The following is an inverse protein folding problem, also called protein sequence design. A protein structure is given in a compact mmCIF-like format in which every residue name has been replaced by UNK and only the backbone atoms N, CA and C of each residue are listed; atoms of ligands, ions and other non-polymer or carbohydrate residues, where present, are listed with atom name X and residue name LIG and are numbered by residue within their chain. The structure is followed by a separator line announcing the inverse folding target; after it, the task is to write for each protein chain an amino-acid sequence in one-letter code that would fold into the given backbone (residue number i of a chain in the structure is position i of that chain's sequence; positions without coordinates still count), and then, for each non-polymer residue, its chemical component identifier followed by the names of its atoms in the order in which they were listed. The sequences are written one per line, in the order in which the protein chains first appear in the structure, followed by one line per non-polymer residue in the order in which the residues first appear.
data_IF_770906805958
#
_entry.id   IF_770906805958
#
_cell.length_a   1.000
_cell.length_b   1.000
_cell.length_c   1.000
_cell.angle_alpha   90.00
_cell.angle_beta   90.00
_cell.angle_gamma   90.00
#
_symmetry.space_group_name_H-M   'P 1'
#
loop_
_entity.id
_entity.type
_entity.pdbx_description
1 polymer ?
#
# COMPACT_ATOMS: atom_id res chain seq x y z
N UNK A 1 -67.59 37.73 -31.79
CA UNK A 1 -67.29 36.86 -31.60
C UNK A 1 -65.82 36.41 -31.74
N UNK A 2 -65.38 36.48 -30.96
CA UNK A 2 -63.51 36.40 -30.78
C UNK A 2 -62.99 36.59 -29.63
N UNK A 3 -63.67 36.60 -28.46
CA UNK A 3 -62.34 37.03 -26.98
C UNK A 3 -62.77 35.65 -26.31
N UNK A 4 -63.73 34.31 -26.34
CA UNK A 4 -63.69 33.52 -25.44
C UNK A 4 -62.97 32.09 -25.85
N UNK A 5 -62.69 32.24 -27.13
CA UNK A 5 -61.59 30.79 -27.22
C UNK A 5 -60.17 31.00 -26.61
N UNK A 6 -59.44 32.32 -27.03
CA UNK A 6 -58.12 32.41 -26.21
C UNK A 6 -58.24 32.47 -24.79
N UNK A 7 -58.97 32.55 -24.30
CA UNK A 7 -58.78 31.97 -22.82
C UNK A 7 -59.20 30.77 -22.18
N UNK A 8 -59.67 29.72 -23.08
CA UNK A 8 -59.51 28.52 -22.85
C UNK A 8 -58.49 27.86 -23.36
N UNK A 9 -57.61 28.38 -24.54
CA UNK A 9 -56.79 27.71 -24.79
C UNK A 9 -55.27 28.06 -24.22
N UNK A 10 -55.01 29.58 -23.29
CA UNK A 10 -54.10 29.92 -22.45
C UNK A 10 -54.05 29.25 -21.01
N UNK A 11 -55.55 28.31 -20.64
CA UNK A 11 -55.68 27.94 -19.33
C UNK A 11 -55.09 26.37 -19.62
N UNK A 12 -55.56 26.07 -20.44
CA UNK A 12 -55.37 24.71 -21.10
C UNK A 12 -53.39 24.51 -21.22
N UNK A 13 -52.82 25.22 -21.61
CA UNK A 13 -51.08 25.51 -21.87
C UNK A 13 -50.77 25.46 -20.45
N UNK A 14 -51.40 26.41 -19.80
CA UNK A 14 -50.28 26.80 -18.75
C UNK A 14 -50.70 25.59 -17.39
N UNK A 15 -52.10 24.92 -17.51
CA UNK A 15 -51.79 23.59 -16.80
C UNK A 15 -51.05 22.43 -17.28
N UNK A 16 -50.94 22.33 -18.58
CA UNK A 16 -49.96 21.51 -18.74
C UNK A 16 -48.49 21.83 -18.65
N UNK A 17 -47.98 22.50 -18.80
CA UNK A 17 -46.87 23.26 -18.13
C UNK A 17 -46.70 22.74 -16.95
N UNK A 18 -47.26 23.29 -16.19
CA UNK A 18 -47.23 23.23 -14.49
C UNK A 18 -47.25 22.09 -14.24
N UNK A 19 -47.77 21.58 -15.20
CA UNK A 19 -48.09 19.08 -14.56
C UNK A 19 -46.62 18.99 -15.13
N UNK A 20 -46.08 19.39 -16.40
CA UNK A 20 -44.65 19.13 -16.77
C UNK A 20 -43.60 19.09 -16.09
N UNK A 21 -43.49 20.56 -15.39
CA UNK A 21 -43.01 21.24 -14.10
C UNK A 21 -42.76 20.02 -12.79
N UNK A 22 -44.21 19.74 -12.65
CA UNK A 22 -43.86 18.66 -11.13
C UNK A 22 -43.34 17.48 -11.54
N UNK A 23 -43.79 16.93 -12.77
CA UNK A 23 -43.12 15.68 -13.40
C UNK A 23 -41.79 15.80 -13.53
N UNK A 24 -41.32 16.69 -13.80
CA UNK A 24 -40.13 17.03 -13.88
C UNK A 24 -39.42 16.80 -12.29
N UNK A 25 -39.77 17.65 -11.54
CA UNK A 25 -39.27 17.89 -10.36
C UNK A 25 -39.30 16.44 -9.70
N UNK A 26 -40.27 15.71 -9.50
CA UNK A 26 -40.96 14.42 -9.15
C UNK A 26 -39.44 13.66 -9.91
N UNK A 27 -39.57 13.74 -11.25
CA UNK A 27 -37.89 12.54 -11.42
C UNK A 27 -36.45 13.08 -10.96
N UNK A 28 -36.12 13.96 -10.41
CA UNK A 28 -35.34 14.81 -10.14
C UNK A 28 -35.15 14.31 -8.50
N UNK A 29 -36.29 14.50 -7.67
CA UNK A 29 -36.42 13.98 -6.58
C UNK A 29 -36.18 12.66 -6.39
N UNK A 30 -36.71 11.73 -7.31
CA UNK A 30 -36.59 10.22 -7.33
C UNK A 30 -35.35 9.73 -7.42
N UNK A 31 -34.80 10.63 -8.75
CA UNK A 31 -33.06 10.51 -8.70
C UNK A 31 -32.17 10.29 -7.68
N UNK A 32 -32.29 11.21 -6.91
CA UNK A 32 -31.39 11.83 -6.26
C UNK A 32 -32.03 11.22 -4.80
N UNK A 33 -32.92 10.32 -4.69
CA UNK A 33 -33.41 9.72 -3.29
C UNK A 33 -32.55 8.37 -3.80
N UNK A 34 -32.97 7.40 -5.32
CA UNK A 34 -32.05 6.64 -5.69
C UNK A 34 -30.30 6.52 -5.46
N UNK A 35 -30.37 7.68 -5.93
CA UNK A 35 -28.28 8.30 -5.34
C UNK A 35 -27.99 7.81 -3.87
N UNK A 36 -29.29 8.30 -3.09
CA UNK A 36 -28.99 8.34 -1.31
C UNK A 36 -28.99 7.14 -1.09
N UNK A 37 -29.79 6.89 -1.54
CA UNK A 37 -30.14 5.26 -1.03
C UNK A 37 -29.13 3.62 -1.41
N UNK A 38 -28.40 3.96 -2.75
CA UNK A 38 -27.03 3.53 -2.97
C UNK A 38 -25.81 4.03 -2.28
N UNK A 39 -25.94 4.46 -2.00
CA UNK A 39 -24.53 4.91 -0.59
C UNK A 39 -24.76 4.78 0.78
N UNK A 40 -26.43 4.33 1.01
CA UNK A 40 -26.60 3.51 2.57
C UNK A 40 -26.43 2.24 2.52
N UNK A 41 -25.47 1.49 1.49
CA UNK A 41 -25.12 -0.33 1.85
C UNK A 41 -24.02 -0.40 1.47
N UNK A 42 -22.74 0.32 1.73
CA UNK A 42 -21.76 0.52 1.17
C UNK A 42 -20.92 -0.17 2.66
N UNK A 43 -19.61 -0.09 2.35
CA UNK A 43 -18.33 -0.45 3.37
C UNK A 43 -18.57 0.67 4.13
N UNK A 44 -18.37 0.81 5.57
CA UNK A 44 -17.60 2.58 6.13
C UNK A 44 -16.16 2.02 6.79
N UNK A 45 -15.20 2.78 6.72
CA UNK A 45 -14.13 2.98 7.60
C UNK A 45 -14.20 4.13 8.60
N UNK A 46 -13.87 3.42 9.99
CA UNK A 46 -14.00 4.56 11.19
C UNK A 46 -12.61 4.99 10.76
N UNK A 47 -13.11 6.34 11.71
CA UNK A 47 -11.76 7.16 11.39
C UNK A 47 -11.97 8.51 12.41
N UNK A 48 -11.25 9.45 12.70
CA UNK A 48 -11.15 10.16 13.59
C UNK A 48 -11.38 11.92 13.13
N UNK A 49 -10.81 11.62 11.91
CA UNK A 49 -11.37 12.67 10.99
C UNK A 49 -11.15 12.34 9.39
N UNK A 50 -12.08 12.76 8.84
CA UNK A 50 -12.08 12.52 7.16
C UNK A 50 -11.13 13.89 6.88
N UNK A 51 -10.60 14.61 7.12
CA UNK A 51 -10.02 15.33 6.94
C UNK A 51 -8.82 14.90 6.47
N UNK A 52 -8.08 15.55 4.98
CA UNK A 52 -6.55 15.21 4.40
C UNK A 52 -5.76 16.70 3.99
N UNK A 53 -4.57 16.76 4.26
CA UNK A 53 -3.90 17.97 3.96
C UNK A 53 -4.40 18.12 2.29
N UNK A 54 -4.56 19.25 2.12
CA UNK A 54 -4.49 19.30 0.08
C UNK A 54 -3.30 19.48 -0.57
N UNK A 55 -2.42 19.02 0.09
CA UNK A 55 -0.79 18.37 -0.54
C UNK A 55 -0.99 16.94 -1.13
N UNK A 56 -1.45 16.36 0.22
CA UNK A 56 -1.83 14.94 0.48
C UNK A 56 -2.91 14.61 -1.26
N UNK A 57 -4.05 15.18 -0.91
CA UNK A 57 -4.85 14.78 -1.81
C UNK A 57 -4.51 15.01 -3.19
N UNK A 58 -3.73 16.39 -3.68
CA UNK A 58 -3.56 16.58 -5.06
C UNK A 58 -2.36 15.29 -5.50
N UNK A 59 -1.27 14.92 -4.25
CA UNK A 59 -0.29 14.45 -5.14
C UNK A 59 -0.88 12.78 -5.25
N UNK A 60 -1.67 12.10 -4.47
CA UNK A 60 -2.59 11.00 -4.72
C UNK A 60 -3.35 11.25 -6.05
N UNK A 61 -4.28 12.27 -6.18
CA UNK A 61 -5.00 12.30 -7.43
C UNK A 61 -4.27 12.56 -8.44
N UNK A 62 -2.95 13.30 -8.62
CA UNK A 62 -2.45 13.10 -9.88
C UNK A 62 -1.12 12.00 -10.12
N UNK A 63 -1.23 11.16 -8.82
CA UNK A 63 -0.26 9.97 -9.50
C UNK A 63 -0.68 8.74 -9.36
N UNK A 64 -1.98 8.30 -9.10
CA UNK A 64 -2.63 7.28 -8.57
C UNK A 64 -2.85 6.78 -9.84
N UNK A 65 -3.08 6.71 -11.20
CA UNK A 65 -3.63 6.23 -12.24
C UNK A 65 -2.36 5.66 -12.84
N UNK A 66 -1.09 6.46 -12.66
CA UNK A 66 0.09 6.23 -13.21
C UNK A 66 1.32 4.97 -12.47
N UNK A 67 0.93 4.90 -11.33
CA UNK A 67 1.38 4.07 -10.73
C UNK A 67 0.42 2.69 -10.59
N UNK A 68 -0.88 2.80 -10.93
CA UNK A 68 -1.76 1.74 -11.05
C UNK A 68 -1.50 0.78 -12.42
N UNK A 69 -1.13 1.88 -13.77
CA UNK A 69 -1.13 1.08 -14.76
C UNK A 69 0.39 0.58 -14.71
N UNK A 70 1.50 0.83 -14.57
CA UNK A 70 2.53 0.61 -13.97
C UNK A 70 2.73 -0.76 -13.32
N UNK A 71 1.92 -1.17 -12.05
CA UNK A 71 2.06 -2.08 -11.18
C UNK A 71 1.00 -3.26 -12.04
N UNK A 72 -0.32 -2.46 -12.71
CA UNK A 72 -0.67 -3.82 -13.81
C UNK A 72 0.55 -4.31 -14.60
N UNK A 73 1.18 -3.37 -14.99
CA UNK A 73 2.20 -3.95 -16.14
C UNK A 73 2.88 -4.79 -15.71
N UNK A 74 4.10 -4.94 -14.16
CA UNK A 74 4.70 -5.98 -13.49
C UNK A 74 3.47 -7.44 -13.44
N UNK A 75 2.26 -6.83 -13.01
CA UNK A 75 1.42 -8.36 -12.54
C UNK A 75 0.73 -8.89 -13.91
N UNK A 76 1.42 -8.52 -14.97
CA UNK A 76 0.89 -9.00 -16.49
C UNK A 76 -0.56 -8.72 -16.12
N UNK A 77 -1.52 -7.78 -15.92
CA UNK A 77 -2.53 -7.64 -15.83
C UNK A 77 -3.14 -6.77 -16.73
N UNK A 78 -4.53 -6.45 -17.08
CA UNK A 78 -4.65 -6.01 -18.47
C UNK A 78 -5.57 -4.58 -18.00
N UNK A 79 -4.98 -3.82 -18.02
CA UNK A 79 -5.27 -2.07 -18.30
C UNK A 79 -7.11 -2.06 -17.96
N UNK A 80 -7.17 -1.22 -17.19
CA UNK A 80 -8.72 -0.92 -16.85
C UNK A 80 -9.22 0.18 -16.15
N UNK A 81 -10.57 0.55 -16.07
CA UNK A 81 -10.68 2.14 -16.04
C UNK A 81 -10.08 2.54 -14.46
N UNK A 82 -9.40 3.59 -13.75
CA UNK A 82 -9.02 3.65 -12.54
C UNK A 82 -9.43 4.41 -12.20
N UNK A 83 -9.91 4.76 -10.65
CA UNK A 83 -10.53 5.53 -9.95
C UNK A 83 -9.83 5.54 -8.72
N UNK A 84 -9.72 6.66 -8.20
CA UNK A 84 -9.31 6.72 -7.08
C UNK A 84 -10.57 6.83 -5.38
N UNK A 85 -10.88 6.29 -4.46
CA UNK A 85 -11.56 5.71 -3.62
C UNK A 85 -11.01 6.82 -2.11
N UNK A 86 -12.15 6.82 -1.21
CA UNK A 86 -11.76 8.16 -0.12
C UNK A 86 -10.67 7.36 0.79
N UNK A 87 -9.65 8.39 1.05
CA UNK A 87 -8.60 7.76 1.97
C UNK A 87 -9.04 7.57 3.20
N UNK A 88 -8.80 6.27 3.94
CA UNK A 88 -8.54 5.89 5.65
C UNK A 88 -7.49 6.12 6.41
N UNK A 89 -7.52 6.36 6.98
CA UNK A 89 -6.47 6.17 8.14
C UNK A 89 -6.38 4.76 9.37
N UNK A 90 -4.86 4.36 9.80
CA UNK A 90 -4.65 3.40 10.26
C UNK A 90 -4.43 3.93 11.59
N UNK A 91 -4.44 2.72 12.76
CA UNK A 91 -4.87 3.30 14.14
C UNK A 91 -4.23 2.17 14.63
N UNK A 92 -3.51 2.39 15.78
CA UNK A 92 -2.90 1.65 16.94
C UNK A 92 -3.89 1.21 17.60
N UNK A 93 -4.08 0.14 18.34
CA UNK A 93 -5.16 -0.32 19.45
C UNK A 93 -5.33 0.95 20.29
N UNK A 94 -3.81 1.68 21.01
CA UNK A 94 -4.05 2.61 21.99
C UNK A 94 -4.78 3.99 21.61
N UNK A 95 -5.34 3.74 20.37
CA UNK A 95 -5.64 5.33 19.54
C UNK A 95 -4.61 6.04 19.27
N UNK A 96 -3.10 5.65 18.89
CA UNK A 96 -1.90 6.42 18.23
C UNK A 96 -3.03 6.17 17.02
N UNK A 97 -2.46 7.59 16.12
CA UNK A 97 -2.67 7.55 14.88
C UNK A 97 -1.09 7.37 13.64
N UNK A 98 -1.69 6.53 12.58
CA UNK A 98 -0.80 6.31 11.85
C UNK A 98 -0.43 7.54 10.69
N UNK A 99 0.84 8.04 10.54
CA UNK A 99 1.67 9.18 9.98
C UNK A 99 1.20 8.92 8.72
N UNK A 100 0.48 8.16 7.96
CA UNK A 100 0.21 8.18 6.45
C UNK A 100 -1.19 7.78 6.12
N UNK A 101 -1.52 8.74 5.00
CA UNK A 101 -2.78 8.43 4.35
C UNK A 101 -2.65 7.10 3.32
N UNK A 102 -3.77 6.30 3.28
CA UNK A 102 -3.85 4.74 2.40
C UNK A 102 -5.52 5.39 1.56
N UNK A 103 -5.47 5.42 0.10
CA UNK A 103 -6.36 5.35 -0.65
C UNK A 103 -6.40 4.24 -1.58
N UNK A 104 -7.41 3.59 -1.07
CA UNK A 104 -7.96 2.20 -2.43
C UNK A 104 -8.09 2.71 -3.89
N UNK A 105 -7.12 1.54 -4.48
CA UNK A 105 -7.17 2.23 -5.79
C UNK A 105 -8.29 1.40 -6.39
N UNK A 106 -9.31 2.03 -7.28
CA UNK A 106 -10.49 1.05 -7.86
C UNK A 106 -10.20 0.55 -9.63
N UNK A 107 -10.17 -0.55 -10.12
CA UNK A 107 -10.17 -0.65 -11.70
C UNK A 107 -11.56 -1.21 -11.94
N UNK A 108 -12.01 -0.79 -12.53
CA UNK A 108 -13.67 -1.63 -13.09
C UNK A 108 -14.74 -1.55 -11.48
N UNK A 109 -14.43 -0.95 -11.26
CA UNK A 109 -15.00 -1.21 -9.95
C UNK A 109 -15.07 -2.08 -8.62
N UNK A 110 -13.84 -2.71 -8.98
CA UNK A 110 -12.91 -3.57 -7.59
C UNK A 110 -11.65 -2.70 -7.08
N UNK A 111 -11.68 -2.94 -5.78
CA UNK A 111 -9.93 -2.24 -5.30
C UNK A 111 -9.27 -3.45 -5.13
N UNK A 112 -8.17 -3.52 -6.04
CA UNK A 112 -6.88 -3.81 -6.44
C UNK A 112 -5.71 -3.29 -5.90
N UNK A 113 -5.79 -2.24 -5.63
CA UNK A 113 -4.29 -1.89 -5.14
C UNK A 113 -4.98 -0.78 -3.69
N UNK A 114 -3.93 -0.34 -3.55
CA UNK A 114 -3.59 0.68 -2.00
C UNK A 114 -2.66 1.53 -2.21
N UNK A 115 -2.20 2.86 -2.56
CA UNK A 115 -1.82 4.06 -2.69
C UNK A 115 -2.11 4.59 -1.41
N UNK A 116 -0.36 4.57 -0.82
CA UNK A 116 -0.13 5.33 0.35
C UNK A 116 1.01 6.32 0.29
N UNK A 117 0.31 7.42 0.98
CA UNK A 117 1.15 8.43 1.33
C UNK A 117 2.04 8.72 2.29
N UNK A 118 3.04 8.32 2.98
CA UNK A 118 4.33 8.70 3.71
C UNK A 118 5.10 9.66 4.43
N UNK A 119 5.81 9.58 5.30
CA UNK A 119 6.77 11.05 5.20
C UNK A 119 8.22 10.52 4.65
N UNK A 120 8.45 10.91 3.87
CA UNK A 120 8.92 10.90 2.31
C UNK A 120 10.86 10.47 3.02
N UNK A 121 11.43 11.01 3.95
CA UNK A 121 12.79 10.85 4.84
C UNK A 121 12.89 11.30 6.23
N UNK A 122 13.73 11.24 6.64
CA UNK A 122 13.70 11.01 7.61
C UNK A 122 13.55 12.58 8.84
N UNK A 123 14.17 13.48 7.56
CA UNK A 123 13.76 14.75 8.23
C UNK A 123 11.94 15.51 8.64
N UNK A 124 11.35 14.75 7.37
CA UNK A 124 9.48 14.69 7.52
C UNK A 124 9.22 14.34 8.38
N UNK A 125 9.77 13.10 8.97
CA UNK A 125 9.10 13.27 10.56
C UNK A 125 8.69 13.91 11.35
N UNK A 126 9.75 14.77 12.00
CA UNK A 126 9.88 16.09 12.79
C UNK A 126 9.17 17.06 12.47
N UNK A 127 8.02 16.99 11.29
CA UNK A 127 7.45 18.37 10.00
C UNK A 127 5.80 18.31 10.64
N UNK A 128 5.63 18.90 10.41
CA UNK A 128 3.57 18.85 10.72
C UNK A 128 3.44 18.09 9.57
N UNK A 129 2.10 17.56 9.92
CA UNK A 129 1.51 17.10 8.52
C UNK A 129 1.40 17.97 6.94
N UNK A 130 1.15 19.26 7.11
CA UNK A 130 0.82 19.87 6.24
C UNK A 130 2.18 20.72 5.90
N UNK A 131 3.03 19.94 6.28
CA UNK A 131 4.81 20.51 6.00
C UNK A 131 5.63 19.81 5.62
N UNK A 132 5.28 18.39 5.75
CA UNK A 132 5.95 17.38 5.27
C UNK A 132 6.09 17.42 3.91
N UNK A 133 6.91 16.63 3.04
CA UNK A 133 7.03 15.76 1.67
C UNK A 133 6.53 14.32 2.48
N UNK A 134 5.86 14.04 1.27
CA UNK A 134 5.34 12.61 0.70
C UNK A 134 5.54 12.08 -0.38
N UNK A 135 6.45 10.47 0.21
CA UNK A 135 6.51 9.84 -1.09
C UNK A 135 5.28 9.36 -1.32
N UNK A 136 4.86 8.67 -2.90
CA UNK A 136 3.84 7.99 -3.22
C UNK A 136 4.24 6.60 -3.40
N UNK A 137 3.96 5.36 -2.97
CA UNK A 137 3.94 4.49 -2.96
C UNK A 137 2.48 3.65 -3.39
N UNK A 138 2.57 2.52 -4.30
CA UNK A 138 1.16 1.54 -4.62
C UNK A 138 1.94 0.23 -4.32
N UNK A 139 0.56 -0.60 -3.68
CA UNK A 139 0.92 -2.12 -3.74
C UNK A 139 -0.39 -2.53 -3.73
N UNK A 140 -0.52 -4.22 -3.12
CA UNK A 140 -1.68 -4.71 -2.92
C UNK A 140 -2.01 -4.66 -1.76
N UNK A 141 -1.52 -3.83 -0.84
CA UNK A 141 -1.69 -3.87 1.11
C UNK A 141 -3.06 -3.95 0.75
N UNK A 142 -4.13 -4.99 1.67
CA UNK A 142 -5.02 -5.54 2.32
C UNK A 142 -6.01 -4.69 1.15
N UNK A 143 -5.76 -4.72 -0.06
CA UNK A 143 -6.72 -4.35 -1.23
C UNK A 143 -8.13 -5.49 -1.40
N UNK A 144 -7.59 -6.91 -1.28
CA UNK A 144 -8.24 -7.75 -1.61
C UNK A 144 -9.20 -7.77 -0.61
N UNK A 145 -8.88 -7.71 0.57
CA UNK A 145 -9.67 -7.81 2.19
C UNK A 145 -10.41 -6.89 1.91
N UNK A 146 -10.25 -5.26 1.47
CA UNK A 146 -11.63 -4.24 1.36
C UNK A 146 -12.45 -4.96 0.03
N UNK A 147 -11.72 -5.17 -0.73
CA UNK A 147 -12.73 -5.69 -2.06
C UNK A 147 -13.56 -6.70 -1.81
N UNK A 148 -13.16 -7.38 -0.86
CA UNK A 148 -14.23 -9.18 -0.63
C UNK A 148 -15.39 -8.17 0.23
N UNK A 149 -15.43 -6.96 0.74
CA UNK A 149 -16.29 -6.77 1.68
C UNK A 149 -16.78 -4.98 1.69
N UNK A 150 -16.72 -5.02 0.68
CA UNK A 150 -16.73 -2.95 -0.54
C UNK A 150 -18.13 -3.33 -0.43
N UNK A 151 -19.11 -3.94 -0.38
CA UNK A 151 -20.49 -3.66 -0.83
C UNK A 151 -21.45 -4.46 0.75
N UNK A 152 -20.56 -4.44 1.86
CA UNK A 152 -21.09 -5.12 2.69
C UNK A 152 -21.49 -3.55 3.41
N UNK A 153 -22.61 -3.96 4.16
CA UNK A 153 -23.25 -2.73 5.20
C UNK A 153 -22.96 -2.70 6.23
N UNK A 154 -21.58 -2.33 6.52
CA UNK A 154 -21.06 -2.31 8.03
C UNK A 154 -19.86 -1.84 8.01
N UNK A 155 -19.71 -1.04 8.84
CA UNK A 155 -18.12 -0.77 9.28
C UNK A 155 -17.26 -1.39 10.18
N UNK A 156 -15.59 -0.85 9.53
CA UNK A 156 -14.59 -1.34 10.29
C UNK A 156 -13.65 -0.85 10.62
N UNK A 157 -12.65 -0.94 11.90
CA UNK A 157 -11.55 -0.19 12.23
C UNK A 157 -10.02 -0.66 11.42
N UNK A 158 -9.62 -0.27 10.36
CA UNK A 158 -7.92 -0.53 10.56
C UNK A 158 -7.44 -0.56 11.63
N UNK A 159 -6.66 -1.50 12.01
CA UNK A 159 -5.89 -1.19 13.32
C UNK A 159 -4.12 -2.01 12.87
N UNK A 160 -3.12 -1.35 13.41
CA UNK A 160 -1.87 -2.21 13.76
C UNK A 160 -1.21 -1.95 14.83
N UNK A 161 -0.23 -3.01 15.00
CA UNK A 161 0.39 -3.53 16.18
C UNK A 161 1.71 -4.27 15.85
N UNK A 162 2.56 -4.64 16.54
CA UNK A 162 4.07 -5.31 15.85
C UNK A 162 4.16 -6.45 15.31
N UNK A 163 2.47 -6.99 14.89
CA UNK A 163 2.69 -8.35 14.37
C UNK A 163 2.20 -8.47 12.90
N UNK A 164 1.11 -7.39 12.90
CA UNK A 164 0.72 -6.67 11.64
C UNK A 164 -0.88 -6.10 11.69
N UNK A 165 -1.50 -5.80 10.83
CA UNK A 165 -3.03 -5.18 10.74
C UNK A 165 -3.58 -5.69 10.87
N UNK A 166 -5.11 -5.28 11.16
CA UNK A 166 -6.21 -5.90 11.38
C UNK A 166 -6.99 -5.20 11.11
N UNK A 167 -8.77 -5.61 10.93
CA UNK A 167 -9.58 -5.32 10.80
C UNK A 167 -10.59 -5.53 12.46
N UNK A 168 -11.31 -4.39 12.84
CA UNK A 168 -12.15 -4.83 13.85
C UNK A 168 -13.25 -4.47 13.37
N UNK A 169 -14.39 -5.57 13.39
CA UNK A 169 -15.92 -5.01 13.07
C UNK A 169 -16.60 -6.06 14.20
N UNK A 170 -17.84 -5.30 14.38
CA UNK A 170 -18.86 -6.03 15.33
C UNK A 170 -18.04 -6.25 16.38
N UNK A 171 -17.41 -5.77 17.68
CA UNK A 171 -16.48 -5.70 18.42
C UNK A 171 -15.62 -7.11 18.34
N UNK A 172 -15.31 -7.65 16.87
CA UNK A 172 -14.27 -8.79 16.59
C UNK A 172 -12.89 -8.30 15.71
N UNK A 173 -11.37 -8.69 16.33
CA UNK A 173 -10.25 -8.25 16.20
C UNK A 173 -10.06 -9.51 15.05
N UNK A 174 -10.21 -9.39 13.69
CA UNK A 174 -9.41 -10.11 12.64
C UNK A 174 -7.97 -9.86 11.98
N UNK A 175 -7.08 -11.17 11.96
CA UNK A 175 -5.43 -10.40 11.79
C UNK A 175 -5.96 -10.36 9.84
N UNK A 176 -5.49 -9.04 9.24
CA UNK A 176 -5.29 -9.38 7.99
C UNK A 176 -4.17 -9.12 7.35
N UNK A 177 -3.39 -8.72 7.24
CA UNK A 177 -2.04 -8.91 7.09
C UNK A 177 -0.80 -9.20 8.58
N UNK A 178 -0.04 -10.25 8.16
CA UNK A 178 0.90 -10.52 8.97
C UNK A 178 2.43 -9.44 8.52
N UNK A 179 3.21 -9.20 9.82
CA UNK A 179 4.52 -8.83 9.52
C UNK A 179 5.53 -8.88 10.42
N UNK A 180 6.04 -10.25 10.40
CA UNK A 180 6.44 -10.88 11.31
C UNK A 180 8.26 -10.64 11.06
N UNK A 181 9.01 -9.89 12.07
CA UNK A 181 10.33 -9.48 12.48
C UNK A 181 11.15 -10.26 13.01
N UNK A 182 12.81 -10.15 13.47
CA UNK A 182 13.48 -11.11 14.35
C UNK A 182 12.69 -10.85 15.87
N UNK A 183 12.31 -9.17 16.21
CA UNK A 183 12.05 -8.95 17.62
C UNK A 183 10.29 -8.88 17.77
N UNK A 184 9.72 -9.73 17.14
CA UNK A 184 8.71 -9.87 17.58
C UNK A 184 7.98 -11.18 17.33
N UNK A 185 8.49 -12.11 16.49
CA UNK A 185 8.20 -13.48 16.23
C UNK A 185 8.45 -14.53 17.38
N UNK A 186 9.45 -13.79 18.33
CA UNK A 186 9.15 -14.73 20.08
C UNK A 186 7.95 -13.89 20.84
N UNK A 187 8.07 -12.53 21.05
CA UNK A 187 7.58 -11.93 21.58
C UNK A 187 6.06 -12.28 21.72
N UNK A 188 5.13 -12.48 23.10
CA UNK A 188 3.69 -12.57 23.52
C UNK A 188 3.15 -11.25 23.34
N UNK A 189 2.12 -11.58 22.38
CA UNK A 189 1.42 -11.17 21.56
C UNK A 189 0.95 -9.86 22.55
N UNK A 190 0.75 -8.73 22.23
CA UNK A 190 -0.08 -7.50 22.96
C UNK A 190 -1.59 -7.83 22.99
N UNK A 191 -2.46 -7.34 23.89
CA UNK A 191 -3.67 -7.54 24.05
C UNK A 191 -4.51 -6.65 22.80
N UNK A 192 -5.54 -7.86 21.93
CA UNK A 192 -6.40 -7.02 20.64
C UNK A 192 -7.49 -6.25 21.48
N UNK A 193 -7.36 -5.63 22.23
CA UNK A 193 -8.34 -4.86 23.17
C UNK A 193 -8.57 -3.31 22.57
N UNK A 194 -9.23 -3.01 21.36
CA UNK A 194 -9.53 -1.70 20.98
C UNK A 194 -9.91 -0.90 21.74
N UNK A 195 -9.19 0.27 22.66
CA UNK A 195 -8.99 0.98 23.64
C UNK A 195 -10.57 1.62 23.63
N UNK A 196 -10.76 2.37 24.98
CA UNK A 196 -12.00 3.23 25.10
C UNK A 196 -11.56 4.30 24.46
N UNK A 197 -10.56 4.81 24.74
CA UNK A 197 -9.76 5.81 24.12
C UNK A 197 -10.18 5.98 22.02
N UNK A 198 -9.53 5.17 21.95
CA UNK A 198 -9.58 4.91 20.05
C UNK A 198 -11.17 4.87 19.91
N UNK A 199 -12.29 3.90 20.83
CA UNK A 199 -13.49 4.17 20.51
C UNK A 199 -14.27 5.53 20.15
N UNK A 200 -14.04 6.78 21.47
CA UNK A 200 -14.53 7.80 21.28
C UNK A 200 -13.73 8.63 20.89
N UNK A 201 -12.17 8.93 20.07
CA UNK A 201 -12.07 9.52 18.94
C UNK A 201 -12.41 9.07 17.33
N UNK A 202 -12.76 8.06 17.11
CA UNK A 202 -13.46 7.66 15.95
C UNK A 202 -14.80 7.94 15.72
N UNK A 203 -15.23 9.29 15.23
CA UNK A 203 -16.19 9.91 15.34
C UNK A 203 -16.53 10.00 13.74
N UNK A 204 -16.12 9.96 12.62
CA UNK A 204 -16.11 9.97 11.46
C UNK A 204 -16.11 8.64 10.76
N UNK A 205 -16.68 8.28 9.49
CA UNK A 205 -16.36 7.56 8.51
C UNK A 205 -16.05 7.95 7.19
N UNK A 206 -15.57 6.87 6.57
CA UNK A 206 -14.92 7.04 5.20
C UNK A 206 -15.37 5.89 4.15
N UNK A 207 -15.78 5.87 3.27
CA UNK A 207 -16.20 5.27 2.09
C UNK A 207 -15.42 4.92 1.34
N UNK A 208 -14.59 3.75 1.35
CA UNK A 208 -13.84 3.26 0.02
C UNK A 208 -13.86 3.43 -1.09
N UNK A 209 -15.06 3.45 -1.71
CA UNK A 209 -15.98 3.13 -2.91
C UNK A 209 -16.23 4.40 -3.15
N UNK A 210 -16.57 5.12 -2.27
CA UNK A 210 -16.49 6.89 -3.09
C UNK A 210 -15.41 7.01 -3.31
N UNK A 211 -15.88 7.93 -5.14
CA UNK A 211 -15.05 7.54 -5.83
C UNK A 211 -14.39 9.24 -5.29
N UNK A 212 -13.73 9.80 -5.72
CA UNK A 212 -13.23 11.24 -5.71
C UNK A 212 -13.39 11.79 -6.98
N UNK A 213 -13.60 13.48 -7.18
CA UNK A 213 -13.55 13.49 -8.52
C UNK A 213 -12.19 13.93 -9.25
N UNK A 214 -11.96 13.51 -10.31
CA UNK A 214 -10.59 13.16 -11.06
C UNK A 214 -10.38 14.14 -12.16
N UNK A 215 -9.06 14.43 -12.22
CA UNK A 215 -9.60 15.18 -13.45
C UNK A 215 -9.06 14.33 -14.21
N UNK A 216 -9.24 14.51 -16.09
CA UNK A 216 -8.83 13.61 -16.80
C UNK A 216 -7.30 13.13 -17.07
N UNK A 217 -7.18 11.75 -16.69
CA UNK A 217 -6.11 10.73 -16.89
C UNK A 217 -5.43 10.78 -18.22
N UNK A 218 -4.31 11.29 -18.01
CA UNK A 218 -3.45 11.46 -19.07
C UNK A 218 -3.26 10.06 -20.14
N UNK A 219 -2.86 10.04 -21.08
CA UNK A 219 -2.75 8.46 -21.54
C UNK A 219 -1.03 7.98 -21.38
N UNK A 220 -0.73 8.91 -21.24
CA UNK A 220 1.23 8.21 -21.43
C UNK A 220 1.79 8.37 -20.47
N UNK A 221 1.00 7.94 -18.84
CA UNK A 221 1.77 8.41 -17.66
C UNK A 221 2.66 7.18 -16.85
N UNK A 222 3.05 6.00 -18.22
CA UNK A 222 4.25 5.21 -17.46
C UNK A 222 5.41 5.14 -19.03
N UNK A 223 6.31 6.08 -18.68
CA UNK A 223 7.31 6.66 -19.94
C UNK A 223 8.58 5.04 -19.91
N UNK A 224 8.40 4.42 -19.01
CA UNK A 224 10.51 3.96 -18.96
C UNK A 224 9.48 2.68 -17.42
N UNK A 225 10.53 1.56 -18.20
CA UNK A 225 10.35 0.67 -17.40
C UNK A 225 11.53 -0.22 -17.49
N UNK A 226 12.52 -1.08 -16.59
CA UNK A 226 13.41 -2.03 -16.53
C UNK A 226 13.43 -2.98 -15.29
N UNK A 227 13.03 -3.79 -15.08
CA UNK A 227 13.42 -5.14 -14.23
C UNK A 227 14.02 -6.36 -14.17
N UNK A 228 14.32 -6.94 -13.17
CA UNK A 228 15.23 -8.08 -13.50
C UNK A 228 14.50 -9.08 -13.89
N UNK A 229 14.46 -9.74 -15.33
CA UNK A 229 13.69 -10.59 -16.03
C UNK A 229 13.13 -11.66 -15.73
N UNK A 230 13.86 -12.27 -14.87
CA UNK A 230 12.98 -13.90 -14.20
C UNK A 230 13.34 -13.40 -13.10
N UNK A 231 12.72 -12.71 -12.41
CA UNK A 231 12.33 -11.98 -11.24
C UNK A 231 11.03 -13.01 -10.70
N UNK A 232 10.53 -13.72 -9.98
CA UNK A 232 9.28 -14.12 -9.68
C UNK A 232 8.98 -14.31 -7.63
N UNK A 233 7.91 -14.11 -7.41
CA UNK A 233 7.75 -13.92 -6.05
C UNK A 233 7.26 -15.32 -6.00
N UNK A 234 7.79 -16.24 -5.41
CA UNK A 234 7.53 -18.03 -5.28
C UNK A 234 7.26 -18.14 -4.09
N UNK A 235 7.07 -17.57 -3.32
CA UNK A 235 7.16 -17.89 -1.65
C UNK A 235 6.89 -16.81 -1.00
N UNK A 236 6.64 -16.47 0.22
CA UNK A 236 6.10 -15.23 1.30
C UNK A 236 6.30 -15.65 2.82
N UNK A 237 7.20 -14.70 3.28
CA UNK A 237 7.21 -14.35 4.88
C UNK A 237 5.65 -14.32 5.36
N UNK A 238 5.45 -15.03 6.61
CA UNK A 238 4.48 -14.98 7.75
C UNK A 238 4.97 -15.48 8.99
N UNK A 239 5.62 -15.91 9.55
CA UNK A 239 5.08 -16.38 10.86
C UNK A 239 6.96 -16.91 10.80
N UNK A 240 7.69 -16.38 10.15
CA UNK A 240 9.45 -16.22 10.68
C UNK A 240 9.80 -14.92 10.39
N UNK A 241 11.74 -14.78 11.03
CA UNK A 241 12.27 -13.57 10.55
C UNK A 241 13.34 -13.95 9.75
N UNK A 242 12.90 -14.43 8.53
CA UNK A 242 13.79 -14.62 7.45
C UNK A 242 13.90 -14.34 6.37
N UNK A 243 13.94 -12.22 6.59
CA UNK A 243 12.99 -11.42 5.39
C UNK A 243 14.32 -11.42 4.46
N UNK A 244 15.24 -11.71 4.87
CA UNK A 244 16.73 -11.28 3.72
C UNK A 244 17.48 -12.80 3.61
N UNK A 245 17.06 -13.96 3.98
CA UNK A 245 16.36 -15.34 2.99
C UNK A 245 15.78 -15.22 1.97
N UNK A 246 14.60 -14.99 2.15
CA UNK A 246 12.99 -14.27 1.09
C UNK A 246 13.95 -13.54 -0.13
N UNK A 247 14.46 -12.87 0.00
CA UNK A 247 15.06 -11.63 -0.44
C UNK A 247 16.06 -11.94 -1.23
N UNK A 248 17.34 -12.68 -0.78
CA UNK A 248 18.18 -13.34 -1.01
C UNK A 248 17.59 -14.50 -2.26
N UNK A 249 16.78 -15.23 -1.86
CA UNK A 249 16.00 -16.50 -2.81
C UNK A 249 15.52 -15.77 -4.19
N UNK A 250 14.47 -15.12 -3.86
CA UNK A 250 14.40 -14.37 -5.01
C UNK A 250 15.07 -13.56 -6.03
N UNK A 251 16.29 -13.00 -5.20
CA UNK A 251 17.38 -12.17 -6.17
C UNK A 251 18.05 -13.74 -7.02
N UNK A 252 18.77 -14.48 -6.36
CA UNK A 252 19.47 -15.59 -7.02
C UNK A 252 18.54 -16.30 -7.92
N UNK A 253 17.13 -16.81 -7.71
CA UNK A 253 16.94 -17.36 -8.60
C UNK A 253 16.29 -16.30 -9.80
N UNK A 254 16.55 -15.24 -9.60
CA UNK A 254 16.32 -14.07 -10.82
C UNK A 254 17.44 -14.62 -11.61
N UNK A 255 18.41 -13.89 -10.89
CA UNK A 255 19.82 -13.54 -11.78
C UNK A 255 20.30 -14.62 -12.21
N UNK A 256 20.07 -16.11 -11.45
CA UNK A 256 20.82 -17.43 -12.38
C UNK A 256 19.05 -18.09 -13.17
N UNK A 257 18.01 -17.35 -13.28
CA UNK A 257 16.92 -17.90 -13.93
C UNK A 257 17.07 -19.59 -13.61
N UNK A 258 16.22 -19.64 -11.59
CA UNK A 258 16.43 -20.78 -11.39
C UNK A 258 14.77 -20.38 -10.58
N UNK A 259 14.63 -21.68 -9.77
CA UNK A 259 13.64 -21.46 -9.31
C UNK A 259 14.22 -22.67 -7.59
N UNK A 260 15.49 -23.23 -7.71
CA UNK A 260 16.03 -23.78 -6.61
C UNK A 260 16.06 -22.79 -5.09
N UNK A 261 16.60 -21.94 -5.08
CA UNK A 261 16.22 -21.25 -3.92
C UNK A 261 14.90 -20.99 -3.46
N UNK A 262 15.40 -21.05 -2.17
CA UNK A 262 14.20 -20.91 -0.86
C UNK A 262 14.78 -20.45 0.23
N UNK A 263 13.93 -19.52 0.98
CA UNK A 263 14.38 -18.90 2.40
C UNK A 263 14.79 -20.29 3.34
N UNK A 264 13.90 -20.88 3.32
CA UNK A 264 14.37 -22.30 4.57
C UNK A 264 15.54 -23.15 4.38
N UNK A 265 16.02 -23.39 3.29
CA UNK A 265 17.34 -24.11 2.91
C UNK A 265 18.47 -22.80 2.64
N UNK A 266 18.20 -21.43 2.41
CA UNK A 266 19.43 -20.74 2.62
C UNK A 266 19.51 -20.81 4.28
N UNK A 267 18.48 -20.34 5.11
CA UNK A 267 18.40 -20.29 6.91
C UNK A 267 19.30 -21.80 7.03
N UNK A 268 18.92 -22.90 6.58
CA UNK A 268 19.04 -24.10 7.24
C UNK A 268 20.30 -23.98 7.09
N UNK A 269 21.21 -23.65 5.75
CA UNK A 269 22.82 -23.99 5.53
C UNK A 269 23.20 -22.90 6.40
N UNK A 270 22.76 -21.89 6.90
CA UNK A 270 23.49 -20.77 8.15
C UNK A 270 23.30 -21.09 9.50
N UNK A 271 22.50 -22.37 9.59
CA UNK A 271 22.32 -22.53 11.10
C UNK A 271 21.93 -24.19 10.91
N UNK A 272 22.80 -24.94 10.54
CA UNK A 272 22.87 -26.02 10.26
C UNK A 272 22.36 -27.16 11.79
N UNK A 273 23.12 -26.59 12.71
CA UNK A 273 22.77 -26.92 14.08
C UNK A 273 21.87 -27.22 15.07
N UNK A 274 20.88 -26.04 14.48
CA UNK A 274 19.85 -25.73 14.90
C UNK A 274 18.48 -26.15 14.65
N UNK A 275 17.01 -26.54 15.88
CA UNK A 275 16.28 -27.19 15.45
C UNK A 275 15.27 -27.08 14.35
N UNK A 276 14.52 -27.54 13.86
CA UNK A 276 13.01 -26.97 12.84
C UNK A 276 12.74 -25.82 13.43
N UNK A 277 12.28 -26.38 15.00
CA UNK A 277 11.35 -25.53 15.87
C UNK A 277 12.08 -24.01 16.29
N UNK A 278 13.46 -23.82 16.22
CA UNK A 278 13.58 -22.57 16.47
C UNK A 278 14.55 -22.27 14.87
N UNK A 279 14.55 -22.88 14.18
CA UNK A 279 15.06 -22.02 12.49
C UNK A 279 14.19 -20.60 12.53
N UNK A 280 12.86 -20.90 12.78
CA UNK A 280 11.97 -19.41 12.38
C UNK A 280 12.38 -18.23 13.01
N UNK A 281 12.87 -18.28 13.96
CA UNK A 281 13.68 -17.49 15.15
C UNK A 281 14.94 -16.81 15.17
N UNK A 282 15.48 -17.80 14.15
CA UNK A 282 17.21 -17.14 13.37
C UNK A 282 16.73 -16.23 12.68
N UNK A 283 17.38 -14.87 12.72
CA UNK A 283 17.61 -13.96 11.84
C UNK A 283 18.97 -14.05 11.33
N UNK A 284 18.98 -13.03 10.02
CA UNK A 284 20.53 -13.22 8.96
C UNK A 284 21.16 -11.89 8.92
N UNK A 285 22.54 -11.66 9.42
CA UNK A 285 23.04 -10.53 9.09
C UNK A 285 24.01 -10.58 8.26
N UNK A 286 24.77 -9.09 7.96
CA UNK A 286 25.29 -8.65 7.06
C UNK A 286 26.31 -9.80 6.04
N UNK A 287 27.33 -10.25 7.23
CA UNK A 287 28.70 -11.14 6.85
C UNK A 287 28.39 -12.30 6.58
N UNK A 288 27.03 -13.04 7.06
CA UNK A 288 26.06 -14.24 6.49
C UNK A 288 25.91 -13.96 5.07
N UNK A 289 25.25 -12.97 5.21
CA UNK A 289 24.66 -12.74 3.34
C UNK A 289 26.01 -12.75 2.38
N UNK A 290 26.79 -11.77 2.67
CA UNK A 290 28.13 -11.95 1.79
C UNK A 290 28.97 -13.28 1.20
N UNK A 291 28.62 -14.39 2.58
CA UNK A 291 29.22 -15.72 3.24
C UNK A 291 28.49 -16.26 2.24
N UNK A 292 27.24 -16.22 1.83
CA UNK A 292 26.05 -17.15 1.71
C UNK A 292 26.38 -16.62 0.12
N UNK A 293 26.00 -15.51 -0.37
CA UNK A 293 26.33 -15.59 -1.95
C UNK A 293 27.96 -15.70 -2.44
N UNK A 294 29.13 -15.81 -1.42
CA UNK A 294 30.26 -16.20 -2.30
C UNK A 294 30.28 -17.90 -2.27
N UNK A 295 29.77 -18.65 -1.64
CA UNK A 295 29.11 -20.12 -1.36
C UNK A 295 28.25 -20.20 -3.08
N UNK A 296 27.71 -18.99 -3.45
CA UNK A 296 26.55 -19.14 -4.41
C UNK A 296 27.43 -18.55 -5.62
N UNK A 297 28.55 -18.85 -5.83
CA UNK A 297 29.18 -17.94 -7.08
C UNK A 297 29.06 -16.24 -6.92
N UNK A 298 28.83 -15.65 -6.01
CA UNK A 298 28.32 -14.35 -6.07
C UNK A 298 29.72 -13.60 -5.55
N UNK A 299 30.19 -11.96 -6.07
CA UNK A 299 30.91 -11.67 -5.14
C UNK A 299 29.87 -9.95 -4.50
N UNK A 300 29.44 -10.62 -2.88
CA UNK A 300 28.35 -9.51 -2.59
C UNK A 300 29.42 -8.63 -1.90
N UNK A 301 28.88 -7.36 -2.03
CA UNK A 301 29.55 -5.95 -1.61
C UNK A 301 28.02 -5.09 -0.72
N UNK A 302 28.55 -5.18 0.60
CA UNK A 302 27.67 -3.38 1.10
C UNK A 302 27.84 -2.63 0.61
N UNK A 303 26.84 -1.56 0.28
CA UNK A 303 26.96 -0.11 -0.23
C UNK A 303 25.90 0.38 0.65
N UNK A 304 26.73 1.47 1.29
CA UNK A 304 25.73 2.68 2.02
C UNK A 304 24.97 3.21 1.32
N UNK A 305 23.56 3.67 2.12
CA UNK A 305 23.14 4.30 1.67
C UNK A 305 21.78 4.00 0.38
N UNK A 306 20.67 4.87 0.14
CA UNK A 306 19.44 4.22 -0.88
C UNK A 306 20.68 4.63 -2.60
N UNK A 307 20.79 3.52 -3.10
CA UNK A 307 21.28 3.57 -4.88
C UNK A 307 20.74 4.19 -5.83
N UNK A 308 21.26 4.80 -6.30
CA UNK A 308 20.64 5.77 -6.78
C UNK A 308 20.00 5.48 -8.65
N UNK A 309 18.88 5.87 -8.39
CA UNK A 309 17.99 5.41 -9.98
C UNK A 309 18.64 4.84 -11.20
N UNK A 310 19.63 5.68 -11.93
CA UNK A 310 20.72 5.19 -12.93
C UNK A 310 21.63 4.00 -12.36
N UNK A 311 21.99 3.64 -11.15
CA UNK A 311 23.05 2.71 -10.60
C UNK A 311 21.74 1.73 -10.67
N UNK A 312 20.39 1.81 -9.89
CA UNK A 312 19.91 0.72 -10.02
C UNK A 312 19.45 0.11 -11.56
N UNK A 313 19.06 1.28 -12.22
CA UNK A 313 19.29 1.01 -14.19
C UNK A 313 20.06 0.32 -14.59
N UNK A 314 21.31 0.73 -14.05
CA UNK A 314 22.53 0.01 -15.01
C UNK A 314 22.86 -1.53 -14.34
N UNK A 315 22.59 -1.94 -13.18
CA UNK A 315 22.38 -2.96 -12.32
C UNK A 315 21.65 -3.79 -12.70
N UNK A 316 20.45 -3.71 -12.75
CA UNK A 316 19.14 -4.48 -13.13
C UNK A 316 19.13 -5.08 -14.81
N UNK A 317 19.72 -4.04 -15.30
CA UNK A 317 20.56 -4.59 -17.06
C UNK A 317 21.53 -5.19 -17.18
N UNK A 318 22.37 -5.37 -15.91
CA UNK A 318 23.26 -6.08 -15.81
C UNK A 318 23.19 -7.35 -14.96
N UNK A 319 21.85 -7.94 -15.19
CA UNK A 319 21.44 -8.94 -14.05
C UNK A 319 21.64 -9.03 -12.82
N UNK A 320 22.12 -7.73 -11.75
CA UNK A 320 22.70 -7.97 -10.88
C UNK A 320 21.61 -7.38 -9.50
N UNK A 321 21.89 -8.14 -8.53
CA UNK A 321 20.15 -8.72 -7.74
C UNK A 321 21.22 -7.49 -6.84
N UNK A 322 19.87 -6.52 -6.31
CA UNK A 322 19.98 -5.65 -5.16
C UNK A 322 18.81 -5.89 -4.31
N UNK A 323 19.77 -6.28 -2.88
CA UNK A 323 18.52 -6.60 -1.63
C UNK A 323 18.94 -5.05 -0.74
N UNK A 324 17.40 -4.41 -0.38
CA UNK A 324 17.29 -3.91 0.73
C UNK A 324 18.02 -3.83 1.70
N UNK A 325 18.84 -3.06 3.14
CA UNK A 325 18.62 -3.12 4.29
C UNK A 325 17.61 -2.02 4.55
N UNK A 326 17.03 -2.14 5.61
CA UNK A 326 16.30 -1.62 6.13
C UNK A 326 15.95 -1.67 7.79
N UNK A 327 16.20 -0.15 8.53
CA UNK A 327 15.99 -0.14 10.29
C UNK A 327 15.16 1.01 10.48
N UNK A 328 14.26 0.66 11.80
CA UNK A 328 13.17 1.51 12.39
C UNK A 328 14.60 2.52 12.32
N UNK A 329 13.39 3.68 12.28
CA UNK A 329 14.49 5.45 12.51
C UNK A 329 14.25 5.59 14.01
N UNK A 330 13.40 4.55 14.76
CA UNK A 330 13.11 4.79 16.32
C UNK A 330 14.09 5.76 17.09
N UNK A 331 13.93 6.81 17.66
CA UNK A 331 14.95 7.51 18.55
C UNK A 331 14.62 6.79 19.96
N UNK A 332 14.11 5.54 20.26
CA UNK A 332 14.15 4.77 21.22
C UNK A 332 15.76 3.82 21.15
N UNK A 333 16.54 4.11 22.43
CA UNK A 333 17.82 3.42 22.50
C UNK A 333 17.53 2.40 23.82
N UNK A 334 16.25 1.68 23.79
CA UNK A 334 15.92 0.86 24.43
C UNK A 334 15.06 -0.40 23.30
N UNK A 335 14.56 -0.03 22.04
CA UNK A 335 13.99 -0.51 20.62
C UNK A 335 14.98 -1.08 19.93
N UNK A 336 14.69 -2.43 20.50
CA UNK A 336 15.98 -3.08 19.31
C UNK A 336 16.05 -3.29 18.25
N UNK A 337 17.40 -2.57 17.32
CA UNK A 337 17.30 -2.49 15.98
C UNK A 337 16.59 -3.38 15.12
N UNK A 338 15.27 -3.27 15.22
CA UNK A 338 14.42 -4.01 14.35
C UNK A 338 14.78 -3.60 12.47
N UNK A 339 15.63 -4.46 11.94
CA UNK A 339 15.75 -4.72 10.74
C UNK A 339 14.72 -5.65 10.23
N UNK A 340 14.86 -5.33 8.92
CA UNK A 340 13.86 -5.65 7.50
C UNK A 340 14.90 -5.60 6.13
N UNK A 341 14.30 -6.62 5.54
CA UNK A 341 14.90 -6.90 4.54
C UNK A 341 14.24 -7.09 3.02
N UNK A 342 14.39 -6.54 1.83
CA UNK A 342 13.33 -6.43 0.67
C UNK A 342 14.08 -6.41 -0.48
N UNK A 343 14.07 -7.07 -1.47
CA UNK A 343 14.57 -7.20 -2.56
C UNK A 343 14.17 -5.81 -3.95
N UNK A 344 15.04 -5.71 -4.45
CA UNK A 344 14.81 -4.77 -5.21
C UNK A 344 14.57 -5.56 -6.97
N UNK A 345 13.66 -4.93 -7.51
CA UNK A 345 13.15 -5.79 -9.05
C UNK A 345 14.11 -5.08 -9.98
N UNK A 346 13.71 -3.50 -9.85
CA UNK A 346 13.91 -2.44 -10.89
C UNK A 346 13.59 -0.96 -10.79
N UNK A 347 13.49 -0.59 -12.03
CA UNK A 347 13.18 1.02 -11.52
C UNK A 347 11.67 1.67 -12.91
N UNK A 348 11.83 2.45 -12.76
CA UNK A 348 10.50 3.15 -13.90
C UNK A 348 10.52 4.70 -13.67
N UNK A 349 9.87 5.26 -14.63
CA UNK A 349 9.90 6.32 -14.63
C UNK A 349 7.89 6.69 -14.90
N UNK A 350 7.49 7.29 -14.40
CA UNK A 350 6.10 7.22 -14.23
C UNK A 350 5.53 8.72 -13.71
N UNK A 351 4.66 9.35 -14.87
CA UNK A 351 4.71 10.91 -14.57
C UNK A 351 5.73 11.51 -14.53
N UNK A 352 7.03 11.23 -15.28
CA UNK A 352 7.95 11.71 -15.64
C UNK A 352 9.05 11.51 -14.44
N UNK A 353 8.44 10.74 -13.39
CA UNK A 353 9.41 11.10 -11.76
C UNK A 353 10.00 9.58 -11.78
N UNK A 354 11.24 9.72 -11.21
CA UNK A 354 12.15 8.14 -11.07
C UNK A 354 11.75 7.58 -9.66
N UNK A 355 11.24 6.44 -10.08
CA UNK A 355 10.59 5.05 -9.18
C UNK A 355 11.56 4.10 -9.27
N UNK A 356 11.45 3.29 -7.85
CA UNK A 356 12.27 2.17 -7.82
C UNK A 356 11.22 0.84 -7.53
N UNK A 357 10.72 -0.03 -8.03
CA UNK A 357 10.40 -1.61 -7.99
C UNK A 357 10.94 -2.43 -7.14
N UNK A 358 10.30 -2.74 -6.04
CA UNK A 358 10.60 -3.66 -5.03
C UNK A 358 9.88 -4.50 -4.82
N UNK A 359 10.51 -5.83 -3.81
CA UNK A 359 9.35 -6.50 -3.22
C UNK A 359 9.63 -6.96 -1.73
N UNK A 360 8.53 -6.46 -0.86
CA UNK A 360 9.21 -6.87 0.44
C UNK A 360 8.17 -8.15 0.92
N UNK A 361 8.98 -9.03 1.57
CA UNK A 361 8.90 -10.41 1.56
C UNK A 361 7.74 -10.82 1.93
N UNK A 362 6.81 -9.90 2.74
CA UNK A 362 5.37 -10.19 3.37
C UNK A 362 4.18 -10.00 2.58
N UNK A 363 4.49 -9.55 1.21
CA UNK A 363 3.80 -9.36 -0.06
C UNK A 363 3.65 -9.96 -1.07
N UNK A 364 2.72 -10.48 -1.88
CA UNK A 364 2.35 -11.43 -2.77
C UNK A 364 2.68 -11.11 -3.98
N UNK A 365 2.68 -9.51 -4.20
CA UNK A 365 2.83 -8.54 -5.39
C UNK A 365 3.95 -7.64 -4.77
N UNK A 366 4.18 -7.34 -6.25
CA UNK A 366 5.03 -6.03 -5.80
C UNK A 366 4.81 -4.40 -5.15
N UNK A 367 5.82 -3.66 -5.00
CA UNK A 367 5.34 -2.29 -4.55
C UNK A 367 6.49 -1.48 -5.47
N UNK A 368 5.92 -0.17 -6.11
CA UNK A 368 6.37 0.78 -6.30
C UNK A 368 6.53 1.94 -5.44
N UNK A 369 7.80 3.14 -5.62
CA UNK A 369 7.59 3.55 -4.35
C UNK A 369 8.76 4.70 -4.95
N UNK A 370 8.65 6.14 -4.81
CA UNK A 370 9.88 7.29 -5.12
C UNK A 370 11.28 7.00 -4.88
N UNK A 371 12.06 7.02 -6.03
CA UNK A 371 13.21 6.41 -5.68
C UNK A 371 13.87 7.30 -4.88
N UNK A 372 13.64 8.80 -4.47
CA UNK A 372 14.13 9.43 -3.32
C UNK A 372 13.72 9.64 -2.39
N UNK A 373 13.17 8.20 -1.96
CA UNK A 373 12.52 8.17 -0.73
C UNK A 373 13.53 7.05 0.26
N UNK A 374 13.58 7.46 1.63
CA UNK A 374 14.62 6.69 2.00
C UNK A 374 13.82 5.75 3.02
N UNK A 375 12.41 5.91 3.15
CA UNK A 375 11.71 5.43 4.54
C UNK A 375 11.07 4.65 3.58
N UNK A 376 10.55 3.52 4.50
CA UNK A 376 10.25 2.52 4.12
C UNK A 376 8.72 2.60 5.33
N UNK A 377 7.56 2.80 5.38
CA UNK A 377 6.47 2.33 5.77
C UNK A 377 5.72 1.79 6.35
N UNK A 378 6.07 0.86 7.41
CA UNK A 378 5.81 -0.54 7.88
C UNK A 378 4.66 -0.49 8.99
N UNK A 379 4.51 -1.73 9.29
CA UNK A 379 3.32 -1.74 10.49
C UNK A 379 3.65 -1.61 11.47
N UNK A 380 2.61 -0.91 12.68
CA UNK A 380 2.69 -0.74 13.75
C UNK A 380 2.98 0.87 13.72
N UNK A 381 2.88 1.77 12.67
CA UNK A 381 3.32 3.24 12.70
C UNK A 381 4.74 3.43 12.62
N UNK A 382 5.45 2.32 11.63
CA UNK A 382 7.45 3.00 12.18
C UNK A 382 7.77 2.70 10.82
N UNK A 383 8.67 3.96 10.71
CA UNK A 383 9.49 4.25 9.38
C UNK A 383 10.92 3.51 9.76
N UNK A 384 10.80 2.56 8.58
CA UNK A 384 12.13 1.67 8.31
C UNK A 384 13.47 2.46 7.45
N UNK A 385 14.12 3.13 7.57
CA UNK A 385 15.16 3.85 6.93
C UNK A 385 16.09 2.71 5.93
N UNK A 386 16.07 3.07 4.94
CA UNK A 386 16.81 1.97 3.67
C UNK A 386 18.69 2.85 4.01
N UNK A 387 18.87 2.27 4.98
CA UNK A 387 20.27 2.71 5.23
C UNK A 387 21.29 1.98 4.21
N UNK A 388 21.49 1.23 4.16
CA UNK A 388 22.28 0.58 2.30
C UNK A 388 21.74 -0.44 1.69
N UNK A 389 22.84 -1.05 1.53
CA UNK A 389 21.96 -2.56 0.44
C UNK A 389 23.13 -3.31 -0.10
N UNK A 390 23.06 -4.53 0.13
CA UNK A 390 23.45 -5.84 -0.15
C UNK A 390 23.67 -5.65 -2.09
N UNK A 391 24.42 -5.79 -2.46
CA UNK A 391 24.68 -5.88 -4.12
C UNK A 391 25.45 -6.87 -4.79
N UNK A 392 25.24 -7.62 -6.00
CA UNK A 392 25.96 -8.44 -6.31
C UNK A 392 25.53 -10.18 -6.20
N UNK A 393 23.94 -10.21 -5.68
CA UNK A 393 23.27 -11.45 -6.05
C UNK A 393 22.88 -11.58 -7.46
#
# INVERSE_FOLDING_TARGET
MNSSCKSRVFNIISIIMVSMLILSLGAFANNNKAKADSHSKQLEINVKSDKVPQKVKDLAQQQFAGYAKALDKQSNAKTGKYELGEAFKIYKFNGEEDNSYYYPVIKDGKIVYTLTLSPKNKDDLNKSKEDMNYSVKISNFIAKDLDQIKDKNSNITVLTDEKGFYFEEDGKVRLVKATPLPGNVKEKESAKTVSAKLKQELKNTVTPTKVEENEAIQEDQVQYENTLKNFKIREQQFDNSWCAGFSMAALLNATKNTDTYNAHDIMRTLYPEVSEQDLPNCATFPNQMIEYGKSQGRDIHYQEGVPSYEQVDQLTKDNVGIMILAQSVSQNPNDPHLGHALAVVGNAKINDQEKLIYWNPWDTELSIQDADSSLLHLSFNRDYNWYGSMIGY
#
